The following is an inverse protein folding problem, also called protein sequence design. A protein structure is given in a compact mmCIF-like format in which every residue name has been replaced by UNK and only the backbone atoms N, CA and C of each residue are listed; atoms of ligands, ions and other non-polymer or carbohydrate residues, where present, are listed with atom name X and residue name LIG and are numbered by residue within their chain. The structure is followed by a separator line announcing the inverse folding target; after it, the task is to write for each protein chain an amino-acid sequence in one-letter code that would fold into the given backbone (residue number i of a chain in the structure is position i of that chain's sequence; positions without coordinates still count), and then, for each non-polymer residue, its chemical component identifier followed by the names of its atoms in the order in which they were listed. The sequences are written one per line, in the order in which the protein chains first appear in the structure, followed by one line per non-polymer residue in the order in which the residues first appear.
data_IF_949815792802
#
_entry.id   IF_949815792802
#
_cell.length_a   1.000
_cell.length_b   1.000
_cell.length_c   1.000
_cell.angle_alpha   90.00
_cell.angle_beta   90.00
_cell.angle_gamma   90.00
#
_symmetry.space_group_name_H-M   'P 1'
#
loop_
_entity.id
_entity.type
_entity.pdbx_description
1 polymer ?
#
# COMPACT_ATOMS: atom_id res chain seq x y z
N UNK A 1 -10.73 14.21 -10.57
CA UNK A 1 -9.64 14.00 -10.19
C UNK A 1 -9.21 13.31 -8.82
N UNK A 2 -8.37 12.20 -9.04
CA UNK A 2 -8.43 11.28 -7.80
C UNK A 2 -7.32 11.75 -6.63
N UNK A 3 -7.15 11.51 -5.90
CA UNK A 3 -6.00 11.34 -4.99
C UNK A 3 -4.80 11.13 -5.74
N UNK A 4 -4.62 9.98 -6.52
CA UNK A 4 -3.38 9.68 -6.86
C UNK A 4 -3.25 10.87 -7.89
N UNK A 5 -4.08 11.52 -8.55
CA UNK A 5 -3.59 12.51 -9.59
C UNK A 5 -3.07 13.30 -9.35
N UNK A 6 -3.87 13.80 -8.01
CA UNK A 6 -3.60 14.98 -7.21
C UNK A 6 -2.30 14.89 -6.55
N UNK A 7 -1.08 13.85 -6.38
CA UNK A 7 -0.09 13.18 -5.64
C UNK A 7 0.50 13.74 -7.05
N UNK A 8 0.68 12.75 -7.95
CA UNK A 8 1.17 12.66 -9.52
C UNK A 8 1.40 14.43 -9.82
N UNK A 9 0.65 14.88 -9.80
CA UNK A 9 0.78 16.36 -10.01
C UNK A 9 1.19 17.61 -9.69
N UNK A 10 1.85 16.92 -8.05
CA UNK A 10 1.98 18.06 -7.02
C UNK A 10 3.57 17.70 -7.49
N UNK A 11 4.16 16.43 -7.02
CA UNK A 11 4.72 15.72 -7.35
C UNK A 11 5.61 16.20 -8.19
N UNK A 12 5.29 15.78 -9.46
CA UNK A 12 5.68 16.78 -11.05
C UNK A 12 6.00 18.14 -10.97
N UNK A 13 5.18 18.95 -10.56
CA UNK A 13 5.32 20.47 -10.47
C UNK A 13 6.58 20.74 -9.43
N UNK A 14 7.32 19.89 -8.47
CA UNK A 14 7.83 19.89 -7.07
C UNK A 14 9.54 19.37 -8.63
N UNK A 15 9.09 18.38 -9.01
CA UNK A 15 10.20 17.86 -9.78
C UNK A 15 11.14 18.93 -10.46
N UNK A 16 9.62 19.74 -11.66
CA UNK A 16 9.57 20.63 -12.63
C UNK A 16 10.33 21.60 -11.75
N UNK A 17 10.03 22.45 -10.38
CA UNK A 17 11.30 23.25 -10.14
C UNK A 17 12.36 23.19 -9.21
N UNK A 18 12.84 21.92 -9.46
CA UNK A 18 13.86 21.50 -9.10
C UNK A 18 15.35 20.83 -10.20
N UNK A 19 14.32 20.60 -11.28
CA UNK A 19 15.00 19.90 -12.35
C UNK A 19 15.28 20.50 -13.50
N UNK A 20 16.50 20.47 -14.66
CA UNK A 20 16.30 20.59 -15.82
C UNK A 20 15.02 19.86 -16.68
N UNK A 21 14.88 19.71 -17.28
CA UNK A 21 14.11 18.66 -17.93
C UNK A 21 12.57 19.43 -18.81
N UNK A 22 12.33 18.21 -19.63
CA UNK A 22 10.63 18.41 -20.14
C UNK A 22 9.73 18.10 -18.89
N UNK A 23 8.47 18.95 -18.50
CA UNK A 23 6.97 18.54 -17.74
C UNK A 23 6.90 17.62 -18.05
N UNK A 24 6.69 16.80 -19.17
CA UNK A 24 6.48 15.46 -19.16
C UNK A 24 7.38 14.54 -18.74
N UNK A 25 8.77 14.49 -18.39
CA UNK A 25 9.74 13.85 -18.00
C UNK A 25 9.43 13.60 -16.91
N UNK A 26 9.37 14.89 -15.85
CA UNK A 26 8.86 14.72 -14.36
C UNK A 26 7.76 14.23 -14.24
N UNK A 27 6.52 14.78 -14.97
CA UNK A 27 5.35 13.84 -14.46
C UNK A 27 5.48 12.24 -14.82
N UNK A 28 6.07 11.51 -15.54
CA UNK A 28 6.71 10.12 -16.01
C UNK A 28 7.20 9.75 -14.72
N UNK A 29 8.30 10.43 -14.28
CA UNK A 29 8.95 10.30 -12.85
C UNK A 29 8.45 10.37 -11.44
N UNK A 30 7.29 11.21 -11.86
CA UNK A 30 6.58 11.70 -10.28
C UNK A 30 5.26 10.22 -10.49
N UNK A 31 4.98 9.71 -11.85
CA UNK A 31 4.06 8.69 -11.89
C UNK A 31 4.75 7.55 -11.38
N UNK A 32 6.08 7.05 -11.64
CA UNK A 32 6.74 5.85 -10.95
C UNK A 32 7.06 5.71 -9.68
N UNK A 33 7.38 6.90 -8.89
CA UNK A 33 7.50 7.28 -7.57
C UNK A 33 6.20 6.97 -7.30
N UNK A 34 5.03 7.58 -7.59
CA UNK A 34 3.66 7.07 -6.40
C UNK A 34 3.48 6.27 -6.23
N UNK A 35 3.37 5.54 -7.52
CA UNK A 35 3.24 3.73 -7.71
C UNK A 35 4.23 2.78 -7.14
N UNK A 36 5.32 3.32 -7.22
CA UNK A 36 6.55 2.73 -6.04
C UNK A 36 6.26 2.89 -4.79
N UNK A 37 5.86 3.89 -4.18
CA UNK A 37 5.66 3.84 -2.89
C UNK A 37 4.22 3.28 -2.13
N UNK A 38 3.10 3.53 -3.58
CA UNK A 38 2.06 2.86 -3.07
C UNK A 38 2.04 1.29 -3.20
N UNK A 39 2.68 1.22 -3.65
CA UNK A 39 3.09 -0.57 -3.84
C UNK A 39 3.70 -1.10 -2.88
N UNK A 40 4.86 -0.11 -2.30
CA UNK A 40 5.43 -0.76 -1.35
C UNK A 40 5.06 -0.54 0.22
N UNK A 41 4.31 0.58 -0.11
CA UNK A 41 3.14 0.62 1.62
C UNK A 41 2.08 -0.37 1.40
N UNK A 42 1.36 -0.80 0.44
CA UNK A 42 0.49 -1.89 0.47
C UNK A 42 1.11 -2.88 0.77
N UNK A 43 2.45 -3.23 0.61
CA UNK A 43 3.24 -4.67 0.92
C UNK A 43 3.51 -4.66 2.48
N UNK A 44 4.18 -3.33 2.50
CA UNK A 44 4.22 -3.16 5.00
C UNK A 44 3.06 -3.32 4.80
N UNK A 45 1.86 -3.09 4.70
CA UNK A 45 0.03 -2.98 5.47
C UNK A 45 0.01 -4.49 5.59
N UNK A 46 0.36 -4.90 4.93
CA UNK A 46 0.08 -6.63 4.41
C UNK A 46 0.51 -7.08 5.42
N UNK A 47 1.81 -7.05 5.46
CA UNK A 47 2.66 -7.79 6.80
C UNK A 47 2.59 -7.18 8.10
N UNK A 48 2.13 -5.83 8.22
CA UNK A 48 1.99 -5.91 9.19
C UNK A 48 0.59 -6.37 9.76
N UNK A 49 -0.75 -6.55 9.02
CA UNK A 49 -1.71 -7.28 9.24
C UNK A 49 -1.08 -9.11 10.03
N UNK A 50 -0.54 -9.66 8.94
CA UNK A 50 0.36 -10.78 9.24
C UNK A 50 0.58 -10.83 10.23
N UNK A 51 1.82 -10.03 10.74
CA UNK A 51 2.63 -9.67 12.06
C UNK A 51 1.76 -9.82 13.45
N UNK A 52 0.70 -9.07 13.44
CA UNK A 52 0.04 -8.61 14.04
C UNK A 52 -1.46 -10.32 14.88
N UNK A 53 -1.70 -10.75 13.59
CA UNK A 53 -2.58 -11.81 13.63
C UNK A 53 -2.44 -12.74 15.07
N UNK A 54 -1.02 -13.22 14.99
CA UNK A 54 -0.64 -14.59 16.13
C UNK A 54 -1.40 -13.59 17.45
N UNK A 55 -0.82 -12.38 18.13
CA UNK A 55 -0.91 -11.92 19.42
C UNK A 55 -2.34 -11.45 19.07
N UNK A 56 -3.20 -11.21 18.43
CA UNK A 56 -5.12 -11.34 18.73
C UNK A 56 -5.32 -12.23 18.40
N UNK A 57 -5.14 -13.34 17.48
CA UNK A 57 -5.49 -15.00 17.96
C UNK A 57 -5.34 -14.92 19.54
N UNK A 58 -4.53 -14.82 20.03
CA UNK A 58 -3.80 -15.91 21.51
C UNK A 58 -4.73 -15.09 22.78
N UNK A 59 -5.65 -14.03 21.79
CA UNK A 59 -6.87 -12.72 23.04
C UNK A 59 -8.19 -14.00 22.77
N UNK A 60 -8.39 -14.96 21.71
CA UNK A 60 -9.89 -15.09 21.18
C UNK A 60 -10.10 -15.90 22.27
N UNK A 61 -11.24 -16.43 22.23
CA UNK A 61 -11.69 -18.03 22.87
C UNK A 61 -12.83 -18.56 22.13
N UNK A 62 -12.46 -20.01 21.96
CA UNK A 62 -12.74 -20.85 21.15
C UNK A 62 -13.07 -20.68 19.53
N UNK A 63 -12.47 -22.15 19.23
CA UNK A 63 -12.77 -22.38 17.70
C UNK A 63 -12.69 -21.58 16.35
N UNK A 64 -14.00 -21.56 16.10
CA UNK A 64 -14.29 -20.36 15.48
C UNK A 64 -14.27 -18.78 16.11
N UNK A 65 -14.25 -17.86 16.74
CA UNK A 65 -13.63 -17.14 17.01
C UNK A 65 -11.90 -16.77 16.28
N UNK A 66 -11.00 -17.98 16.57
CA UNK A 66 -9.86 -17.82 15.93
C UNK A 66 -9.95 -18.14 14.85
N UNK A 67 -10.65 -19.06 13.44
CA UNK A 67 -11.07 -19.75 12.15
C UNK A 67 -11.11 -17.86 11.57
N UNK A 68 -12.66 -17.60 11.97
CA UNK A 68 -12.96 -16.67 11.49
C UNK A 68 -12.26 -15.26 11.55
N UNK A 69 -11.28 -15.24 12.32
CA UNK A 69 -10.58 -13.97 13.01
C UNK A 69 -9.18 -13.82 11.95
N UNK A 70 -8.81 -15.64 12.07
CA UNK A 70 -7.26 -15.58 10.93
C UNK A 70 -7.73 -15.46 9.41
N UNK A 71 -9.07 -16.00 8.94
CA UNK A 71 -9.39 -16.38 7.66
C UNK A 71 -9.70 -14.61 6.70
N UNK A 72 -10.27 -13.68 7.71
CA UNK A 72 -10.63 -12.50 7.58
C UNK A 72 -9.64 -11.69 7.17
N UNK A 73 -8.51 -11.75 8.06
CA UNK A 73 -6.95 -10.83 8.18
C UNK A 73 -6.21 -11.72 6.85
N UNK A 74 -6.21 -12.87 6.82
CA UNK A 74 -5.46 -12.94 5.86
C UNK A 74 -6.18 -12.62 4.31
N UNK A 75 -7.16 -12.65 4.45
CA UNK A 75 -8.19 -12.29 3.19
C UNK A 75 -7.86 -10.75 2.37
N UNK A 76 -7.89 -9.82 3.60
CA UNK A 76 -7.53 -8.55 3.70
C UNK A 76 -6.46 -8.03 3.30
N UNK A 77 -5.47 -8.76 3.55
CA UNK A 77 -3.88 -8.78 3.32
C UNK A 77 -3.88 -9.26 2.12
N UNK A 78 -4.30 -10.25 1.50
CA UNK A 78 -4.21 -10.38 0.47
C UNK A 78 -5.23 -9.85 -1.14
N UNK A 79 -5.75 -8.76 -0.35
CA UNK A 79 -6.86 -7.64 -1.42
C UNK A 79 -5.88 -6.90 -1.08
N UNK A 80 -5.12 -6.49 -0.25
CA UNK A 80 -4.08 -5.09 -0.07
C UNK A 80 -2.80 -5.42 -1.00
N UNK A 81 -2.59 -6.40 -0.74
CA UNK A 81 -1.17 -6.67 -1.89
C UNK A 81 -1.16 -8.04 -2.36
N UNK A 82 -1.60 -8.64 -3.31
CA UNK A 82 -2.22 -9.68 -3.80
C UNK A 82 -1.02 -10.97 -4.41
N UNK A 83 0.32 -9.96 -4.74
CA UNK A 83 1.51 -10.72 -5.22
C UNK A 83 2.57 -11.79 -3.91
N UNK A 84 1.90 -11.21 -2.80
CA UNK A 84 2.62 -11.75 -1.78
C UNK A 84 1.60 -13.51 -1.01
N UNK A 85 0.77 -13.92 -2.26
CA UNK A 85 0.36 -14.77 -1.85
C UNK A 85 0.97 -15.71 -2.71
#
# INVERSE_FOLDING_TARGET
MTKRETLVLTLAGSLATSGVGRYEEHYARAERLVDEVLTDHAHELAEEIRRELPERVKKLTGNWAVIRTVSTAQHAADLIDPEVS
#
